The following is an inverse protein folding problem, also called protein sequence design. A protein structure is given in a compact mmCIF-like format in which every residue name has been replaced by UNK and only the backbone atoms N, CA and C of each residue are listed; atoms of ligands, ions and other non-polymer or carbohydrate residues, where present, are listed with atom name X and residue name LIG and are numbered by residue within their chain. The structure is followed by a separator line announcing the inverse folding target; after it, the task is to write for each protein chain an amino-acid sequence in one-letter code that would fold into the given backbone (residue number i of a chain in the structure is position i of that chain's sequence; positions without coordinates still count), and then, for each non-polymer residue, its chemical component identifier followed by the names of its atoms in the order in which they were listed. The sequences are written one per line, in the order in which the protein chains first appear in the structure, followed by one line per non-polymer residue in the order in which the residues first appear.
data_IF_205671802551
#
_entry.id   IF_205671802551
#
_cell.length_a   1.000
_cell.length_b   1.000
_cell.length_c   1.000
_cell.angle_alpha   90.00
_cell.angle_beta   90.00
_cell.angle_gamma   90.00
#
_symmetry.space_group_name_H-M   'P 1'
#
loop_
_entity.id
_entity.type
_entity.pdbx_description
1 polymer ?
#
# COMPACT_ATOMS: atom_id res chain seq x y z
N UNK A 1 -20.99 -63.13 -2.07
CA UNK A 1 -22.27 -63.71 -1.40
C UNK A 1 -23.21 -62.56 -1.37
N UNK A 2 -24.13 -62.07 -2.17
CA UNK A 2 -25.18 -62.28 -2.30
C UNK A 2 -26.26 -62.08 -1.28
N UNK A 3 -27.06 -61.18 -1.24
CA UNK A 3 -28.48 -60.61 -2.15
C UNK A 3 -29.02 -59.56 -1.00
N UNK A 4 -29.70 -58.92 -1.25
CA UNK A 4 -31.07 -58.43 -1.76
C UNK A 4 -31.88 -58.61 -0.20
N UNK A 5 -32.49 -57.42 0.02
CA UNK A 5 -34.27 -57.61 -0.14
C UNK A 5 -34.65 -55.85 -0.53
N UNK A 6 -35.14 -55.87 -1.24
CA UNK A 6 -36.44 -54.51 -1.77
C UNK A 6 -37.72 -54.65 -1.18
N UNK A 7 -38.30 -52.98 -1.00
CA UNK A 7 -39.93 -52.66 -0.84
C UNK A 7 -40.30 -52.95 0.77
N UNK A 8 -41.15 -51.21 0.72
CA UNK A 8 -42.14 -50.98 0.34
C UNK A 8 -42.38 -49.64 0.35
N UNK A 9 -43.27 -49.37 -0.85
CA UNK A 9 -43.92 -48.25 -1.18
C UNK A 9 -45.22 -47.59 0.01
N UNK A 10 -45.54 -46.40 -0.03
CA UNK A 10 -46.95 -45.39 -0.12
C UNK A 10 -47.08 -44.85 1.10
N UNK A 11 -47.43 -43.49 0.70
CA UNK A 11 -48.48 -42.67 -0.25
C UNK A 11 -48.46 -41.01 1.02
N UNK A 12 -48.29 -40.12 0.13
CA UNK A 12 -49.41 -39.14 0.22
C UNK A 12 -49.16 -37.76 0.73
N UNK A 13 -48.68 -36.66 0.68
CA UNK A 13 -49.69 -35.50 1.14
C UNK A 13 -49.33 -34.36 0.27
N UNK A 14 -49.65 -33.81 -0.35
CA UNK A 14 -49.24 -31.98 -1.19
C UNK A 14 -49.02 -31.48 -0.38
N UNK A 15 -48.52 -30.70 -0.49
CA UNK A 15 -48.42 -29.14 0.13
C UNK A 15 -47.43 -28.05 -0.54
N UNK A 16 -47.49 -26.84 -0.88
CA UNK A 16 -47.04 -26.26 -2.29
C UNK A 16 -45.43 -25.78 -1.90
N UNK A 17 -44.22 -26.02 -2.97
CA UNK A 17 -43.44 -25.25 -2.78
C UNK A 17 -43.39 -23.51 -3.06
N UNK A 18 -42.74 -22.66 -2.16
CA UNK A 18 -42.18 -21.03 -2.70
C UNK A 18 -41.22 -21.85 -2.94
N UNK A 19 -40.90 -21.18 -4.11
CA UNK A 19 -39.84 -21.40 -4.60
C UNK A 19 -39.18 -20.03 -4.38
N UNK A 20 -38.23 -19.68 -3.17
CA UNK A 20 -37.57 -18.58 -2.68
C UNK A 20 -36.33 -18.28 -4.13
N UNK A 21 -36.16 -17.82 -5.07
CA UNK A 21 -34.44 -17.54 -5.77
C UNK A 21 -33.64 -16.82 -4.99
N UNK A 22 -32.89 -17.90 -4.60
CA UNK A 22 -31.42 -17.47 -4.28
C UNK A 22 -31.00 -16.41 -5.66
N UNK A 23 -30.89 -15.45 -5.89
CA UNK A 23 -30.01 -14.68 -6.54
C UNK A 23 -28.73 -15.13 -6.47
N UNK A 24 -27.64 -15.43 -6.47
CA UNK A 24 -26.60 -14.93 -6.29
C UNK A 24 -26.27 -13.84 -6.71
N UNK A 25 -25.87 -13.02 -6.52
CA UNK A 25 -25.40 -11.56 -6.43
C UNK A 25 -23.97 -11.86 -6.66
N UNK A 26 -23.76 -11.83 -8.09
CA UNK A 26 -22.36 -11.65 -8.52
C UNK A 26 -22.11 -10.15 -8.53
N UNK A 27 -21.24 -9.89 -7.37
CA UNK A 27 -20.67 -8.52 -7.68
C UNK A 27 -19.36 -8.53 -8.54
N UNK A 28 -19.94 -7.92 -10.10
CA UNK A 28 -18.74 -7.78 -10.83
C UNK A 28 -18.46 -6.28 -10.94
N UNK A 29 -17.56 -5.92 -10.43
CA UNK A 29 -17.55 -4.64 -10.59
C UNK A 29 -17.01 -4.36 -12.52
N UNK A 30 -17.66 -3.56 -12.80
CA UNK A 30 -17.54 -3.21 -14.51
C UNK A 30 -17.14 -1.95 -14.57
N UNK A 31 -15.88 -1.85 -14.72
CA UNK A 31 -15.49 -0.17 -15.36
C UNK A 31 -15.63 0.51 -16.16
N UNK A 32 -16.72 1.10 -16.30
CA UNK A 32 -17.43 1.40 -17.64
C UNK A 32 -16.70 3.10 -17.90
N UNK A 33 -15.87 3.29 -18.55
CA UNK A 33 -15.34 4.59 -18.94
C UNK A 33 -15.62 5.36 -19.35
N UNK A 34 -16.86 5.16 -19.92
CA UNK A 34 -18.06 6.64 -20.53
C UNK A 34 -18.87 7.56 -19.16
N UNK A 35 -18.16 7.97 -18.12
CA UNK A 35 -18.21 8.94 -17.59
C UNK A 35 -17.06 10.17 -17.40
N UNK A 36 -16.55 10.47 -18.25
CA UNK A 36 -15.09 11.35 -18.37
C UNK A 36 -15.66 12.74 -18.85
N UNK A 37 -16.62 13.44 -18.21
CA UNK A 37 -16.79 14.69 -19.61
C UNK A 37 -15.77 15.52 -20.28
N UNK A 38 -15.72 15.58 -21.53
CA UNK A 38 -14.56 15.69 -22.69
C UNK A 38 -14.34 17.39 -21.68
N UNK A 39 -12.96 17.68 -21.45
CA UNK A 39 -12.43 18.83 -21.00
C UNK A 39 -11.71 19.52 -22.62
N UNK A 40 -11.92 20.23 -22.98
CA UNK A 40 -11.73 21.46 -24.35
C UNK A 40 -10.40 22.03 -23.65
N UNK A 41 -9.47 22.21 -24.99
CA UNK A 41 -8.29 23.19 -24.69
C UNK A 41 -8.02 23.92 -24.04
N UNK A 42 -7.22 24.53 -22.73
CA UNK A 42 -7.14 25.44 -22.48
C UNK A 42 -5.60 25.36 -21.40
N UNK A 43 -4.67 26.56 -21.12
CA UNK A 43 -3.39 26.62 -20.80
C UNK A 43 -3.48 25.55 -19.07
N UNK A 44 -1.85 25.13 -19.18
CA UNK A 44 -2.32 24.80 -17.87
C UNK A 44 -2.43 25.65 -16.77
N UNK A 45 -3.47 25.96 -16.30
CA UNK A 45 -3.79 26.36 -14.95
C UNK A 45 -2.96 25.33 -13.93
N UNK A 46 -2.70 25.69 -12.58
CA UNK A 46 -2.32 24.84 -11.50
C UNK A 46 -3.56 24.32 -10.74
N UNK A 47 -3.80 23.16 -11.33
CA UNK A 47 -5.11 22.33 -10.76
C UNK A 47 -5.04 22.09 -8.98
N UNK A 48 -5.94 22.76 -8.35
CA UNK A 48 -6.30 22.24 -7.51
C UNK A 48 -7.20 20.67 -7.03
N UNK A 49 -5.73 19.95 -6.64
CA UNK A 49 -6.86 18.51 -6.56
C UNK A 49 -7.66 18.37 -5.27
N UNK A 50 -9.21 18.98 -5.61
CA UNK A 50 -10.11 18.69 -4.82
C UNK A 50 -10.64 17.17 -4.18
N UNK A 51 -9.79 17.33 -3.35
CA UNK A 51 -10.29 15.41 -2.33
C UNK A 51 -11.05 15.65 -1.95
N UNK A 52 -12.81 14.59 -2.02
CA UNK A 52 -13.70 14.61 -1.08
C UNK A 52 -13.52 14.59 -0.01
N UNK A 53 -14.48 15.37 0.59
CA UNK A 53 -14.67 15.30 2.17
C UNK A 53 -14.18 13.87 3.08
N UNK A 54 -13.14 14.01 3.85
CA UNK A 54 -12.63 13.10 4.60
C UNK A 54 -11.08 12.75 4.66
N UNK A 55 -10.41 13.11 3.39
CA UNK A 55 -9.29 13.64 3.56
C UNK A 55 -8.43 15.14 3.33
N UNK A 56 -8.23 15.17 4.65
CA UNK A 56 -7.26 16.77 5.03
C UNK A 56 -5.92 17.19 3.96
N UNK A 57 -6.46 17.45 2.89
CA UNK A 57 -5.45 17.49 1.72
C UNK A 57 -5.19 19.04 1.58
N UNK A 58 -4.23 19.93 2.45
CA UNK A 58 -3.38 21.04 2.64
C UNK A 58 -2.44 19.98 0.89
N UNK A 59 -2.46 21.56 0.29
CA UNK A 59 -1.42 21.56 -0.94
C UNK A 59 -0.13 20.89 -0.77
N UNK A 60 0.47 19.68 -1.02
CA UNK A 60 1.43 19.25 -1.30
C UNK A 60 1.82 19.35 -2.64
N UNK A 61 2.74 20.46 -2.78
CA UNK A 61 3.36 20.65 -4.11
C UNK A 61 4.81 20.11 -4.08
N UNK A 62 5.09 18.47 -4.19
CA UNK A 62 6.16 17.77 -4.24
C UNK A 62 6.45 17.44 -5.29
N UNK A 63 5.82 17.79 -6.77
CA UNK A 63 6.51 17.71 -8.26
C UNK A 63 5.77 18.46 -9.04
N UNK A 64 6.38 19.25 -9.45
CA UNK A 64 5.85 19.61 -11.02
C UNK A 64 5.97 18.70 -12.19
N UNK A 65 4.73 17.83 -12.14
CA UNK A 65 4.66 16.99 -13.40
C UNK A 65 4.98 17.72 -14.55
N UNK A 66 6.05 18.01 -14.84
CA UNK A 66 6.12 18.88 -16.28
C UNK A 66 5.49 17.55 -17.74
N UNK A 67 5.66 16.16 -17.13
CA UNK A 67 5.76 15.80 -17.96
C UNK A 67 4.26 14.80 -18.32
N UNK A 68 3.38 15.18 -17.20
CA UNK A 68 1.74 14.64 -17.67
C UNK A 68 0.97 15.05 -19.20
N UNK A 69 1.40 16.12 -19.62
CA UNK A 69 1.29 16.52 -21.16
C UNK A 69 1.59 15.82 -22.23
N UNK A 70 2.51 14.97 -21.94
CA UNK A 70 3.60 14.15 -23.07
C UNK A 70 2.96 12.81 -23.11
N UNK A 71 2.59 12.32 -22.00
CA UNK A 71 2.43 10.40 -22.40
C UNK A 71 1.07 10.72 -23.16
N UNK A 72 1.44 9.93 -24.21
CA UNK A 72 0.51 9.27 -25.14
C UNK A 72 -0.70 7.84 -24.56
N UNK A 73 -1.64 8.19 -24.66
CA UNK A 73 -2.91 7.08 -24.16
C UNK A 73 -2.77 6.33 -25.32
N UNK A 74 -2.28 6.43 -26.83
CA UNK A 74 -1.86 5.06 -28.11
C UNK A 74 -0.58 4.23 -27.20
N UNK A 75 0.39 4.13 -26.76
CA UNK A 75 1.21 4.38 -26.15
C UNK A 75 1.35 3.17 -24.91
N UNK A 76 0.36 3.98 -24.24
CA UNK A 76 0.39 3.76 -22.53
C UNK A 76 -0.71 3.71 -22.37
N UNK A 77 -0.72 2.16 -21.01
CA UNK A 77 -2.09 1.94 -20.89
C UNK A 77 -1.91 1.36 -18.97
N UNK A 78 -3.06 2.15 -18.19
CA UNK A 78 -2.44 1.73 -16.85
C UNK A 78 -4.29 0.95 -16.45
N UNK A 79 -4.28 -0.25 -16.33
CA UNK A 79 -4.63 -0.73 -15.60
C UNK A 79 -4.65 -0.84 -13.84
N UNK A 80 -5.86 -1.50 -13.49
CA UNK A 80 -6.10 -1.30 -11.95
C UNK A 80 -6.93 -2.28 -11.41
N UNK A 81 -6.15 -3.15 -10.24
CA UNK A 81 -7.03 -3.93 -9.45
C UNK A 81 -8.20 -3.26 -8.32
N UNK A 82 -8.88 -4.09 -7.73
CA UNK A 82 -9.69 -3.61 -6.90
C UNK A 82 -9.00 -3.47 -5.67
N UNK A 83 -8.03 -3.73 -5.48
CA UNK A 83 -7.57 -3.36 -4.16
C UNK A 83 -6.80 -2.16 -4.49
N UNK A 84 -6.65 -1.09 -5.56
CA UNK A 84 -5.60 -0.27 -5.42
C UNK A 84 -6.84 0.96 -6.75
N UNK A 85 -8.13 0.51 -6.32
CA UNK A 85 -9.16 1.32 -7.51
C UNK A 85 -9.03 2.73 -7.21
N UNK A 86 -8.69 3.74 -6.19
CA UNK A 86 -9.31 4.86 -5.32
C UNK A 86 -7.67 5.37 -5.58
N UNK A 87 -6.65 4.93 -5.61
CA UNK A 87 -5.05 5.30 -5.69
C UNK A 87 -4.73 5.57 -7.06
N UNK A 88 -5.07 4.27 -8.00
CA UNK A 88 -4.97 4.38 -9.63
C UNK A 88 -6.42 5.51 -10.30
N UNK A 89 -6.97 5.94 -9.99
CA UNK A 89 -8.08 7.08 -10.47
C UNK A 89 -7.02 8.10 -10.08
N UNK A 90 -6.63 8.70 -8.45
CA UNK A 90 -5.99 9.89 -8.17
C UNK A 90 -4.78 9.65 -9.34
N UNK A 91 -3.81 8.33 -9.41
CA UNK A 91 -2.74 8.68 -10.10
C UNK A 91 -3.00 9.02 -12.00
N UNK A 92 -3.64 8.04 -12.58
CA UNK A 92 -4.60 8.61 -14.15
C UNK A 92 -4.58 9.89 -13.89
N UNK A 93 -5.57 10.56 -13.22
CA UNK A 93 -6.32 12.02 -13.17
C UNK A 93 -5.04 12.84 -13.29
N UNK A 94 -3.89 12.85 -12.40
CA UNK A 94 -2.80 13.71 -12.43
C UNK A 94 -1.85 13.29 -13.57
N UNK A 95 -1.74 12.07 -14.28
CA UNK A 95 -1.08 11.88 -15.69
C UNK A 95 -1.70 12.61 -16.76
N UNK A 96 -3.68 13.16 -16.79
CA UNK A 96 -4.13 13.24 -17.80
C UNK A 96 -4.27 12.06 -18.21
N UNK A 97 -4.13 11.10 -17.65
CA UNK A 97 -4.67 9.49 -18.54
C UNK A 97 -5.92 8.68 -18.79
N UNK A 98 -7.12 8.51 -19.24
CA UNK A 98 -7.85 7.28 -18.86
C UNK A 98 -7.62 6.08 -18.20
N UNK A 99 -7.83 5.82 -17.05
CA UNK A 99 -7.96 4.22 -16.91
C UNK A 99 -8.84 2.90 -17.65
N UNK A 100 -7.56 2.26 -17.88
CA UNK A 100 -8.15 1.42 -18.92
C UNK A 100 -9.08 -0.12 -18.32
N UNK A 101 -9.75 -0.04 -18.92
CA UNK A 101 -10.81 -1.49 -18.46
C UNK A 101 -10.54 -2.90 -18.17
N UNK A 102 -10.94 -3.27 -17.22
CA UNK A 102 -10.54 -4.47 -16.84
C UNK A 102 -11.36 -5.27 -16.00
N UNK A 103 -12.46 -6.56 -16.34
CA UNK A 103 -13.09 -7.22 -15.74
C UNK A 103 -12.72 -8.30 -14.87
N UNK A 104 -12.99 -7.89 -13.45
CA UNK A 104 -12.61 -9.01 -12.13
C UNK A 104 -13.70 -9.88 -11.76
N UNK A 105 -13.24 -10.71 -11.07
CA UNK A 105 -14.36 -11.33 -10.72
C UNK A 105 -14.06 -12.90 -10.26
N UNK A 106 -15.67 -13.58 -9.93
CA UNK A 106 -15.37 -14.99 -9.46
C UNK A 106 -16.25 -15.95 -9.78
N UNK A 107 -15.61 -16.82 -10.27
CA UNK A 107 -16.46 -18.28 -10.83
C UNK A 107 -16.99 -19.26 -9.79
N UNK A 108 -18.31 -19.02 -9.94
CA UNK A 108 -18.94 -20.23 -9.00
C UNK A 108 -18.47 -20.87 -8.00
N UNK A 109 -17.83 -21.69 -8.32
CA UNK A 109 -16.13 -22.47 -7.27
C UNK A 109 -15.48 -21.97 -7.03
N UNK A 110 -15.32 -20.18 -7.26
CA UNK A 110 -14.54 -19.58 -6.34
C UNK A 110 -13.14 -19.05 -7.07
N UNK A 111 -12.73 -19.24 -7.95
CA UNK A 111 -11.64 -18.99 -8.88
C UNK A 111 -11.95 -17.86 -9.95
N UNK A 112 -10.63 -17.46 -9.89
CA UNK A 112 -10.53 -15.52 -10.61
C UNK A 112 -10.68 -16.10 -11.27
N UNK A 113 -11.69 -14.83 -12.11
CA UNK A 113 -11.98 -14.56 -13.60
C UNK A 113 -11.49 -13.03 -13.78
N UNK A 114 -10.53 -13.21 -15.33
CA UNK A 114 -9.92 -11.78 -15.12
C UNK A 114 -9.82 -12.02 -16.49
N UNK A 115 -10.36 -10.66 -17.39
CA UNK A 115 -10.82 -10.40 -18.71
C UNK A 115 -10.46 -8.49 -18.94
N UNK A 116 -9.20 -8.48 -19.93
CA UNK A 116 -8.82 -6.98 -20.41
C UNK A 116 -10.11 -6.82 -21.19
N UNK A 117 -10.36 -5.82 -21.17
CA UNK A 117 -11.60 -5.37 -22.03
C UNK A 117 -10.97 -4.03 -23.44
N UNK A 118 -10.03 -3.31 -22.92
CA UNK A 118 -8.97 -2.64 -24.17
C UNK A 118 -8.17 -3.35 -24.45
N UNK A 119 -7.90 -3.02 -25.63
CA UNK A 119 -6.99 -3.41 -27.00
C UNK A 119 -5.26 -2.65 -25.74
N UNK A 120 -4.27 -3.52 -25.58
CA UNK A 120 -3.02 -3.33 -24.71
C UNK A 120 -1.82 -3.56 -25.68
N UNK A 121 -2.20 -4.78 -27.15
CA UNK A 121 -1.46 -4.48 -28.04
C UNK A 121 -0.15 -3.64 -28.39
N UNK A 122 0.76 -3.99 -28.25
CA UNK A 122 2.51 -3.22 -28.35
C UNK A 122 2.36 -1.66 -28.05
N UNK A 123 1.74 -2.28 -26.86
CA UNK A 123 1.73 -0.84 -25.49
C UNK A 123 2.29 -0.93 -24.38
N UNK A 124 3.23 -0.02 -23.62
CA UNK A 124 3.58 0.00 -22.36
C UNK A 124 2.57 -0.16 -21.64
N UNK A 125 2.56 -1.14 -20.60
CA UNK A 125 1.33 -1.51 -19.96
C UNK A 125 1.80 -1.19 -18.59
N UNK A 126 1.06 -0.13 -17.65
CA UNK A 126 1.46 -0.19 -16.19
C UNK A 126 0.20 -1.08 -15.53
N UNK A 127 0.41 -1.77 -14.19
CA UNK A 127 -0.47 -2.40 -13.61
C UNK A 127 -1.12 -2.37 -12.32
N UNK A 128 -1.34 -1.70 -11.50
CA UNK A 128 -1.31 -1.22 -10.40
C UNK A 128 -2.34 -1.94 -8.86
N UNK A 129 -1.50 -2.84 -8.67
CA UNK A 129 -1.71 -3.62 -7.78
C UNK A 129 -1.28 -3.62 -5.85
N UNK A 130 -1.72 -3.66 -5.10
CA UNK A 130 -1.85 -3.67 -3.60
C UNK A 130 -2.19 -5.28 -3.51
N UNK A 131 -0.90 -6.59 -3.35
CA UNK A 131 -0.87 -7.98 -2.75
C UNK A 131 -1.85 -7.68 -1.55
N UNK A 132 -2.32 -7.46 -1.04
CA UNK A 132 -3.22 -7.13 0.56
C UNK A 132 -3.41 -8.86 1.11
N UNK A 133 -3.85 -9.47 -0.18
CA UNK A 133 -4.12 -10.65 0.54
C UNK A 133 -4.19 -11.78 -0.90
N UNK A 134 -4.43 -13.12 -1.05
CA UNK A 134 -4.49 -14.27 -1.87
C UNK A 134 -5.35 -14.14 -2.77
N UNK A 135 -6.51 -13.60 -2.81
CA UNK A 135 -6.97 -12.98 -4.10
C UNK A 135 -6.32 -11.92 -4.73
N UNK A 136 -6.44 -10.89 -3.95
CA UNK A 136 -5.60 -9.73 -4.71
C UNK A 136 -4.54 -9.90 -5.60
N UNK A 137 -3.22 -11.05 -4.89
CA UNK A 137 -2.33 -11.78 -5.63
C UNK A 137 -2.79 -12.54 -7.18
N UNK A 138 -3.96 -13.15 -6.76
CA UNK A 138 -3.93 -14.50 -7.63
C UNK A 138 -4.16 -13.56 -9.16
N UNK A 139 -5.25 -12.17 -8.32
CA UNK A 139 -5.98 -11.44 -9.63
C UNK A 139 -4.55 -10.30 -10.20
N UNK A 140 -3.55 -9.93 -9.33
CA UNK A 140 -2.30 -9.64 -10.32
C UNK A 140 -1.85 -10.57 -11.05
N UNK A 141 -1.36 -11.34 -10.79
CA UNK A 141 -0.52 -12.85 -11.65
C UNK A 141 -1.29 -12.82 -12.67
N UNK A 142 -2.64 -13.04 -12.39
CA UNK A 142 -3.35 -13.70 -13.75
C UNK A 142 -3.62 -12.43 -14.49
N UNK A 143 -3.79 -11.52 -14.43
CA UNK A 143 -3.50 -10.07 -15.25
C UNK A 143 -2.26 -9.83 -16.00
N UNK A 144 -1.51 -9.71 -15.39
CA UNK A 144 -0.21 -10.02 -15.97
C UNK A 144 0.49 -10.95 -16.91
N UNK A 145 -0.17 -12.54 -16.57
CA UNK A 145 -0.02 -13.45 -17.44
C UNK A 145 -1.29 -12.86 -18.68
N UNK A 146 -2.66 -12.28 -18.44
CA UNK A 146 -3.67 -12.00 -19.90
C UNK A 146 -2.86 -11.15 -20.99
N UNK A 147 -2.68 -9.57 -19.76
CA UNK A 147 -2.01 -8.86 -20.42
C UNK A 147 -0.78 -9.40 -21.70
N UNK A 148 -0.04 -10.24 -21.01
CA UNK A 148 1.38 -10.97 -22.09
C UNK A 148 1.15 -11.54 -23.45
N UNK A 149 -0.26 -12.44 -22.66
CA UNK A 149 -1.13 -13.09 -23.66
C UNK A 149 -1.61 -12.33 -24.60
N UNK A 150 -1.92 -11.12 -24.27
CA UNK A 150 -2.56 -10.16 -25.48
C UNK A 150 -1.70 -8.91 -26.25
N UNK A 151 -0.69 -9.59 -26.13
CA UNK A 151 0.74 -8.94 -26.75
C UNK A 151 0.52 -7.29 -26.25
N UNK A 152 1.39 -7.26 -24.71
CA UNK A 152 1.61 -5.98 -24.45
C UNK A 152 2.80 -6.23 -24.73
N UNK A 153 3.51 -5.04 -24.96
CA UNK A 153 4.68 -4.74 -25.25
C UNK A 153 5.75 -4.64 -24.59
N UNK A 154 5.52 -4.00 -22.58
CA UNK A 154 6.10 -4.06 -21.42
C UNK A 154 4.94 -4.21 -20.95
N UNK A 155 4.93 -4.58 -19.80
CA UNK A 155 4.32 -5.09 -18.73
C UNK A 155 5.15 -4.44 -17.03
N UNK A 156 4.75 -3.54 -16.57
CA UNK A 156 5.25 -2.49 -15.24
C UNK A 156 4.18 -2.96 -14.16
N UNK A 157 4.74 -3.45 -13.24
CA UNK A 157 3.89 -3.52 -11.95
C UNK A 157 4.29 -2.76 -10.79
N UNK A 158 3.36 -1.90 -10.47
CA UNK A 158 3.06 -0.91 -9.60
C UNK A 158 2.69 -1.68 -8.83
N UNK A 159 3.42 -1.49 -7.31
CA UNK A 159 2.93 -2.19 -6.31
C UNK A 159 2.89 -1.72 -5.26
N UNK A 160 1.88 -1.05 -4.79
CA UNK A 160 1.94 -0.01 -3.28
C UNK A 160 2.24 -0.84 -2.18
N UNK A 161 1.55 -1.85 -2.00
CA UNK A 161 1.81 -3.24 -1.26
C UNK A 161 2.01 -4.30 -1.43
N UNK A 162 3.46 -4.78 -1.00
CA UNK A 162 3.88 -6.50 -1.67
C UNK A 162 3.64 -6.84 -0.24
N UNK A 163 2.59 -7.75 -0.09
CA UNK A 163 1.89 -8.99 0.23
C UNK A 163 3.32 -9.96 0.43
N UNK A 164 3.30 -10.35 1.92
CA UNK A 164 4.11 -11.16 2.35
C UNK A 164 5.67 -10.85 2.66
N UNK A 165 6.03 -9.47 2.13
CA UNK A 165 7.04 -8.45 2.39
C UNK A 165 7.75 -9.19 4.04
N UNK A 166 7.25 -9.30 4.64
CA UNK A 166 7.80 -9.69 6.45
C UNK A 166 8.53 -11.00 6.21
N UNK A 167 8.23 -11.92 5.17
CA UNK A 167 8.89 -13.13 4.58
C UNK A 167 9.58 -13.49 3.87
N UNK A 168 11.05 -12.50 4.40
CA UNK A 168 12.21 -12.29 3.31
C UNK A 168 13.31 -12.94 3.94
N UNK A 169 12.73 -13.59 5.17
CA UNK A 169 14.07 -14.92 5.25
C UNK A 169 13.26 -16.05 6.45
N UNK A 170 14.14 -16.93 6.23
CA UNK A 170 14.09 -18.17 7.58
C UNK A 170 13.89 -17.85 9.09
N UNK A 171 12.60 -17.49 9.35
CA UNK A 171 12.16 -17.11 11.41
C UNK A 171 12.60 -18.10 11.88
N UNK A 172 12.11 -19.24 10.77
CA UNK A 172 12.46 -20.93 11.75
C UNK A 172 13.15 -22.24 10.96
N UNK A 173 13.47 -23.37 11.18
CA UNK A 173 13.41 -24.12 10.11
C UNK A 173 12.44 -24.74 9.48
N UNK A 174 12.91 -25.01 8.21
CA UNK A 174 11.53 -25.62 7.21
C UNK A 174 10.43 -24.70 7.10
N UNK A 175 10.40 -23.05 7.15
CA UNK A 175 9.88 -22.08 6.80
C UNK A 175 9.87 -21.83 5.42
N UNK A 176 9.32 -21.33 4.51
CA UNK A 176 9.68 -20.26 3.11
C UNK A 176 10.06 -19.26 3.85
N UNK A 177 11.08 -18.71 2.41
CA UNK A 177 11.08 -17.27 2.31
C UNK A 177 9.95 -16.80 1.03
N UNK A 178 8.78 -16.77 1.74
CA UNK A 178 7.69 -16.46 0.76
C UNK A 178 7.95 -15.14 -0.24
N UNK A 179 8.64 -14.09 0.13
CA UNK A 179 8.80 -13.15 -0.34
C UNK A 179 9.50 -13.12 -1.82
N UNK A 180 10.67 -13.68 -1.33
CA UNK A 180 11.02 -14.61 -2.77
C UNK A 180 10.35 -15.36 -3.95
N UNK A 181 9.57 -16.20 -2.86
CA UNK A 181 8.71 -17.21 -3.98
C UNK A 181 7.31 -16.50 -4.88
N UNK A 182 7.06 -14.92 -4.08
CA UNK A 182 6.29 -14.29 -4.67
C UNK A 182 7.00 -13.60 -6.06
N UNK A 183 8.02 -13.29 -5.75
CA UNK A 183 8.72 -12.50 -6.64
C UNK A 183 8.93 -13.50 -7.98
N UNK A 184 9.45 -14.82 -8.01
CA UNK A 184 9.69 -15.31 -8.64
C UNK A 184 8.08 -15.51 -10.10
N UNK A 185 6.93 -15.84 -8.89
CA UNK A 185 5.83 -16.29 -9.78
C UNK A 185 5.17 -14.77 -10.80
N UNK A 186 5.87 -13.66 -9.99
CA UNK A 186 5.84 -12.61 -10.89
C UNK A 186 6.85 -12.56 -12.04
N UNK A 187 7.70 -12.94 -12.18
CA UNK A 187 8.41 -13.58 -13.33
C UNK A 187 8.27 -14.15 -14.14
N UNK A 188 7.81 -15.37 -13.56
CA UNK A 188 6.94 -16.49 -14.09
C UNK A 188 5.82 -16.10 -14.76
N UNK A 189 5.11 -15.19 -14.75
CA UNK A 189 3.86 -14.62 -15.47
C UNK A 189 3.94 -13.92 -16.56
N UNK A 190 5.36 -13.64 -16.22
CA UNK A 190 5.62 -12.14 -17.97
C UNK A 190 5.93 -11.11 -17.41
N UNK A 191 6.06 -10.70 -15.92
CA UNK A 191 6.81 -9.14 -15.51
C UNK A 191 8.07 -8.94 -15.88
N UNK A 192 7.81 -7.42 -17.10
CA UNK A 192 9.43 -6.70 -17.24
C UNK A 192 9.76 -5.80 -16.26
N UNK A 193 9.06 -5.60 -15.39
CA UNK A 193 9.53 -4.64 -14.54
C UNK A 193 8.71 -4.57 -13.24
N UNK A 194 9.04 -3.90 -11.95
CA UNK A 194 8.19 -3.33 -10.96
C UNK A 194 8.38 -2.25 -10.26
N UNK A 195 7.80 -1.19 -9.75
CA UNK A 195 7.46 -0.11 -9.07
C UNK A 195 6.93 -0.69 -7.99
N UNK A 196 7.81 -0.79 -6.64
CA UNK A 196 7.23 -1.35 -5.42
C UNK A 196 7.43 0.32 -4.54
N UNK A 197 6.58 0.39 -3.34
CA UNK A 197 6.57 1.27 -2.18
C UNK A 197 6.65 0.61 -0.88
N UNK A 198 7.78 1.82 -0.43
CA UNK A 198 8.12 1.07 1.02
C UNK A 198 8.37 -0.19 1.33
N UNK A 199 9.15 -0.77 0.63
CA UNK A 199 9.65 -2.79 1.12
C UNK A 199 9.84 -3.04 2.36
N UNK A 200 9.56 -3.93 3.49
CA UNK A 200 9.82 -4.24 4.82
C UNK A 200 11.33 -4.40 4.50
N UNK A 201 12.22 -4.71 3.53
CA UNK A 201 13.53 -4.24 3.46
C UNK A 201 13.94 -4.52 2.25
N UNK A 202 14.71 -3.70 2.19
CA UNK A 202 15.51 -2.89 0.59
C UNK A 202 16.22 -4.04 -0.51
N UNK A 203 16.68 -5.43 0.73
CA UNK A 203 16.85 -6.33 -0.22
C UNK A 203 15.89 -7.31 -0.85
N UNK A 204 14.78 -6.74 -0.74
CA UNK A 204 13.95 -7.84 -1.47
C UNK A 204 13.43 -7.52 -2.95
N UNK A 205 14.23 -5.91 -3.64
CA UNK A 205 14.21 -5.77 -4.58
C UNK A 205 15.11 -7.25 -5.62
N UNK A 206 16.12 -7.59 -4.66
CA UNK A 206 17.15 -9.33 -4.89
C UNK A 206 16.35 -10.06 -5.04
N UNK A 207 15.19 -10.17 -4.55
CA UNK A 207 14.71 -11.89 -4.89
C UNK A 207 14.13 -11.95 -6.67
N UNK A 208 13.87 -11.01 -7.04
CA UNK A 208 13.26 -10.60 -8.51
C UNK A 208 14.36 -10.97 -9.43
N UNK A 209 13.88 -11.41 -10.30
CA UNK A 209 14.81 -12.15 -11.37
C UNK A 209 15.56 -10.94 -11.73
N UNK A 210 17.18 -11.42 -12.19
CA UNK A 210 17.74 -10.34 -12.50
C UNK A 210 17.37 -9.62 -13.99
N UNK A 211 16.54 -9.69 -14.70
CA UNK A 211 15.90 -9.59 -15.86
C UNK A 211 14.89 -8.36 -15.57
N UNK A 212 14.15 -8.60 -14.31
CA UNK A 212 13.27 -7.59 -13.72
C UNK A 212 13.97 -6.44 -13.11
N UNK A 213 14.02 -5.31 -13.78
CA UNK A 213 14.47 -4.03 -12.91
C UNK A 213 13.52 -3.81 -11.55
N UNK A 214 13.45 -3.40 -10.16
CA UNK A 214 12.70 -2.98 -9.75
C UNK A 214 13.12 -1.48 -8.75
N UNK A 215 12.21 -0.51 -9.16
CA UNK A 215 12.17 0.60 -8.73
C UNK A 215 11.77 0.77 -7.38
N UNK A 216 12.19 1.48 -6.73
CA UNK A 216 12.16 1.35 -4.80
C UNK A 216 11.58 2.91 -4.02
N UNK A 217 10.48 2.87 -4.38
CA UNK A 217 9.75 4.21 -3.58
C UNK A 217 9.43 4.15 -2.16
N UNK A 218 10.41 5.48 -1.82
CA UNK A 218 9.93 5.91 -0.39
C UNK A 218 8.93 7.02 -0.04
N UNK A 219 7.71 6.44 0.26
CA UNK A 219 6.65 7.90 1.09
C UNK A 219 8.07 9.13 2.43
N UNK A 220 8.60 8.71 2.43
CA UNK A 220 9.06 9.13 3.65
C UNK A 220 9.27 10.76 3.63
N UNK A 221 9.62 11.47 2.53
CA UNK A 221 9.40 12.53 2.00
C UNK A 221 8.50 13.77 2.09
N UNK A 222 7.33 13.11 1.68
CA UNK A 222 5.84 13.28 1.69
C UNK A 222 5.23 13.09 2.83
N UNK A 223 5.45 12.31 4.00
CA UNK A 223 5.22 12.17 5.36
C UNK A 223 5.79 13.35 6.08
N UNK A 224 7.55 13.51 6.18
CA UNK A 224 7.98 14.25 7.13
C UNK A 224 7.47 16.10 6.31
N UNK A 225 7.17 16.19 5.37
CA UNK A 225 6.51 17.18 4.91
C UNK A 225 5.39 17.62 5.41
N UNK A 226 4.16 16.82 5.67
CA UNK A 226 2.87 16.27 6.28
C UNK A 226 2.98 16.99 7.67
N UNK A 227 4.18 16.19 8.41
CA UNK A 227 4.53 16.77 9.94
C UNK A 227 5.04 18.13 10.14
N UNK A 228 5.50 18.52 9.12
CA UNK A 228 6.66 19.59 9.44
C UNK A 228 5.49 20.90 8.90
N UNK A 229 4.63 20.99 8.35
CA UNK A 229 3.54 21.39 8.07
C UNK A 229 2.61 21.23 9.05
N UNK A 230 2.06 20.63 10.19
CA UNK A 230 1.36 19.95 11.07
C UNK A 230 1.44 20.69 12.30
N UNK A 231 2.88 20.03 12.73
CA UNK A 231 3.67 20.23 14.15
C UNK A 231 4.59 21.70 14.15
N UNK A 232 5.09 21.86 15.39
CA UNK A 232 6.12 22.93 15.44
C UNK A 232 6.69 22.06 16.29
N UNK A 233 8.60 22.26 14.99
CA UNK A 233 9.60 21.68 15.07
C UNK A 233 10.53 21.35 16.11
N UNK A 234 10.08 22.80 17.09
CA UNK A 234 11.10 22.63 18.16
C UNK A 234 11.61 21.68 19.03
N UNK A 235 10.64 21.16 19.34
CA UNK A 235 10.41 20.21 20.59
C UNK A 235 9.93 18.51 19.96
N UNK A 236 9.98 18.20 18.46
CA UNK A 236 9.40 17.30 18.00
C UNK A 236 11.30 16.37 18.49
N UNK A 237 10.78 14.78 18.39
CA UNK A 237 11.72 13.58 18.55
C UNK A 237 11.15 12.42 17.72
N UNK A 238 12.05 12.04 16.79
CA UNK A 238 11.82 10.84 16.15
C UNK A 238 12.10 9.49 16.54
N UNK A 239 11.22 8.70 16.90
CA UNK A 239 11.30 7.71 17.85
C UNK A 239 10.88 6.34 16.73
N UNK A 240 12.17 5.83 16.70
CA UNK A 240 11.74 3.78 15.94
C UNK A 240 11.21 3.06 16.99
N UNK A 241 10.40 2.16 16.73
CA UNK A 241 9.93 1.34 17.53
C UNK A 241 10.26 0.37 17.90
N UNK A 242 11.35 0.01 16.97
CA UNK A 242 12.10 -0.69 17.47
C UNK A 242 13.41 -1.21 16.87
N UNK A 243 14.22 -2.00 16.86
CA UNK A 243 16.09 -1.72 16.29
C UNK A 243 15.98 -1.98 14.56
N UNK A 244 14.55 -3.19 14.24
CA UNK A 244 14.16 -2.85 12.74
C UNK A 244 14.18 -1.99 12.13
N UNK A 245 13.94 -0.87 12.23
CA UNK A 245 12.80 0.67 12.11
C UNK A 245 13.87 1.74 12.28
N UNK A 246 15.50 1.48 13.28
CA UNK A 246 16.02 2.78 13.24
C UNK A 246 16.27 3.49 12.02
N UNK A 247 17.23 2.83 10.95
CA UNK A 247 17.40 3.30 9.37
C UNK A 247 16.06 3.96 9.16
N UNK A 248 15.34 3.47 9.24
CA UNK A 248 13.85 4.50 8.50
C UNK A 248 13.40 5.46 9.18
N UNK A 249 13.66 5.34 10.38
CA UNK A 249 13.34 6.92 11.20
C UNK A 249 14.70 7.42 11.15
N UNK A 250 16.08 7.37 11.01
CA UNK A 250 16.65 8.10 10.40
C UNK A 250 16.57 9.19 9.27
N UNK A 251 16.35 8.36 8.63
CA UNK A 251 16.08 8.84 7.57
C UNK A 251 14.56 10.06 7.43
N UNK A 252 13.53 9.30 8.07
CA UNK A 252 12.54 10.65 8.25
C UNK A 252 13.02 11.68 8.87
N UNK A 253 13.74 11.56 10.04
CA UNK A 253 14.42 12.41 10.75
C UNK A 253 15.23 13.28 10.08
N UNK A 254 15.87 13.12 9.21
CA UNK A 254 17.15 13.93 8.00
C UNK A 254 16.14 14.80 7.25
N UNK A 255 14.98 14.17 6.79
CA UNK A 255 13.90 15.05 5.87
C UNK A 255 13.21 15.57 6.71
N UNK A 256 12.74 15.74 8.14
CA UNK A 256 12.21 17.18 8.97
C UNK A 256 13.09 17.85 8.92
N UNK A 257 14.55 17.53 9.69
CA UNK A 257 15.63 18.26 9.84
C UNK A 257 16.21 18.96 8.21
N UNK A 258 16.01 18.57 7.26
CA UNK A 258 16.60 19.38 6.11
C UNK A 258 15.31 20.63 5.75
N UNK A 259 14.16 20.23 5.94
CA UNK A 259 12.68 20.64 5.57
C UNK A 259 12.49 21.98 6.50
N UNK A 260 13.09 21.25 8.31
CA UNK A 260 12.60 22.84 9.38
C UNK A 260 14.03 23.61 9.61
N UNK A 261 15.46 22.92 9.15
CA UNK A 261 16.48 23.78 9.21
C UNK A 261 16.75 23.60 10.70
N UNK A 262 15.91 22.66 11.67
CA UNK A 262 16.31 22.36 13.03
C UNK A 262 16.95 21.07 13.47
N UNK A 263 17.54 21.00 14.50
CA UNK A 263 18.18 19.77 14.90
C UNK A 263 17.19 18.82 15.61
N UNK A 264 16.66 18.03 14.93
CA UNK A 264 15.60 16.95 15.30
C UNK A 264 16.27 15.80 15.96
N UNK A 265 16.35 15.83 17.24
CA UNK A 265 16.77 14.06 17.85
C UNK A 265 15.80 13.12 17.85
N UNK A 266 16.38 12.24 17.66
CA UNK A 266 16.20 10.61 17.62
C UNK A 266 16.03 9.22 19.34
N UNK A 267 15.42 8.68 18.99
CA UNK A 267 15.07 7.61 20.44
C UNK A 267 14.50 6.26 19.28
N UNK A 268 14.85 5.14 20.18
CA UNK A 268 14.41 3.75 19.68
C UNK A 268 13.97 3.22 20.92
N UNK A 269 13.45 1.92 20.44
CA UNK A 269 12.73 0.94 21.57
C UNK A 269 13.75 -0.15 20.94
N UNK A 270 14.40 -0.92 22.45
CA UNK A 270 14.92 -1.83 22.38
C UNK A 270 14.83 -3.20 23.08
N UNK A 271 14.74 -4.04 22.21
CA UNK A 271 13.88 -5.38 22.58
C UNK A 271 15.00 -5.93 23.49
N UNK A 272 15.30 -5.92 25.25
CA UNK A 272 16.37 -6.60 26.02
C UNK A 272 15.61 -8.02 26.28
N UNK A 273 16.43 -9.15 25.94
CA UNK A 273 16.01 -10.20 26.57
C UNK A 273 15.86 -9.97 28.72
N UNK A 274 15.53 -10.01 29.05
CA UNK A 274 15.71 -9.92 30.62
C UNK A 274 16.32 -11.29 30.86
N UNK A 275 17.10 -11.57 31.39
CA UNK A 275 18.28 -12.27 31.98
C UNK A 275 17.58 -13.06 33.55
N UNK A 276 16.64 -12.12 34.02
CA UNK A 276 16.10 -12.64 35.06
C UNK A 276 14.60 -13.44 34.90
N UNK A 277 14.54 -14.84 34.78
CA UNK A 277 13.62 -15.93 35.57
C UNK A 277 11.89 -15.50 34.87
N UNK A 278 11.82 -14.98 33.67
CA UNK A 278 10.38 -14.51 33.14
C UNK A 278 10.18 -15.59 32.28
N UNK A 279 9.32 -15.94 31.90
CA UNK A 279 8.86 -17.48 30.41
C UNK A 279 9.27 -16.82 29.58
N UNK A 280 9.66 -17.91 28.86
CA UNK A 280 10.10 -17.64 27.13
C UNK A 280 9.24 -17.04 26.68
N UNK A 281 9.90 -16.14 26.44
CA UNK A 281 9.24 -14.67 25.44
C UNK A 281 8.14 -13.37 25.76
N UNK A 282 8.77 -13.57 26.83
CA UNK A 282 8.51 -11.45 27.46
C UNK A 282 9.77 -11.28 27.40
N UNK A 283 9.31 -10.28 26.62
CA UNK A 283 11.04 -8.89 26.07
C UNK A 283 10.67 -7.44 27.26
N UNK A 284 11.38 -6.75 28.07
CA UNK A 284 11.05 -5.93 28.70
C UNK A 284 11.10 -4.81 27.33
N UNK A 285 10.55 -3.97 26.46
CA UNK A 285 11.18 -2.81 26.16
C UNK A 285 11.91 -1.70 26.42
N UNK A 286 13.31 -1.48 26.38
CA UNK A 286 13.80 -0.57 26.96
C UNK A 286 14.10 0.69 25.80
N UNK A 287 13.49 1.86 26.44
CA UNK A 287 13.66 3.13 25.67
C UNK A 287 15.14 3.78 25.66
N UNK A 288 15.84 3.87 24.30
CA UNK A 288 17.06 4.61 24.30
C UNK A 288 16.68 5.79 23.99
N UNK A 289 17.36 6.77 24.75
CA UNK A 289 16.82 8.47 23.96
C UNK A 289 16.50 8.92 24.75
N UNK A 290 16.30 10.50 24.98
CA UNK A 290 15.22 11.29 25.70
C UNK A 290 14.45 11.80 25.24
N UNK A 291 13.09 11.38 25.23
CA UNK A 291 11.73 12.37 25.23
C UNK A 291 11.03 13.09 25.78
N UNK A 292 11.84 13.33 27.32
CA UNK A 292 10.91 14.07 28.12
C UNK A 292 10.46 15.15 27.55
N UNK A 293 9.14 15.40 28.05
CA UNK A 293 8.81 17.21 27.50
C UNK A 293 8.61 16.91 25.90
N UNK A 294 8.86 16.05 24.99
CA UNK A 294 8.90 16.44 23.73
C UNK A 294 7.69 15.95 23.29
N UNK A 295 7.32 16.45 21.77
CA UNK A 295 6.08 15.56 20.99
C UNK A 295 6.57 14.61 20.08
N UNK A 296 6.43 13.52 20.15
CA UNK A 296 7.36 12.60 19.59
C UNK A 296 6.65 12.08 18.59
N UNK A 297 7.51 11.49 16.97
CA UNK A 297 6.45 10.64 16.10
C UNK A 297 7.53 9.22 15.84
N UNK A 298 6.73 8.50 16.17
CA UNK A 298 6.16 6.95 16.02
C UNK A 298 6.80 6.91 14.36
N UNK A 299 8.04 6.15 13.92
CA UNK A 299 7.82 6.12 12.69
C UNK A 299 8.28 4.31 12.28
N UNK A 300 7.28 3.48 11.60
CA UNK A 300 7.32 2.05 11.36
C UNK A 300 6.95 2.58 9.56
N UNK A 301 7.53 1.00 9.01
CA UNK A 301 6.75 1.00 7.49
C UNK A 301 5.51 0.07 7.95
N UNK A 302 4.71 -0.89 8.47
CA UNK A 302 3.29 -0.98 8.47
C UNK A 302 2.89 -1.30 9.84
N UNK A 303 1.66 -1.09 10.08
CA UNK A 303 0.87 -1.13 10.67
C UNK A 303 -0.35 -2.34 10.64
N UNK A 304 -0.32 -3.65 11.16
CA UNK A 304 -0.62 -4.51 11.15
C UNK A 304 -2.00 -4.66 12.49
N UNK A 305 -1.33 -5.52 13.47
CA UNK A 305 -2.21 -5.50 14.33
C UNK A 305 -2.34 -3.89 15.45
N UNK A 306 -1.76 -3.18 14.75
CA UNK A 306 -1.11 -2.21 15.68
C UNK A 306 -0.46 -2.15 17.41
N UNK A 307 -0.47 -3.48 17.62
CA UNK A 307 0.17 -3.74 18.83
C UNK A 307 1.68 -3.33 19.19
N UNK A 308 2.64 -3.43 18.86
CA UNK A 308 3.85 -2.71 18.43
C UNK A 308 4.03 -0.93 18.65
N UNK A 309 2.80 -0.47 18.10
CA UNK A 309 2.88 0.84 18.16
C UNK A 309 1.93 1.75 19.38
N UNK A 310 1.07 0.95 20.35
CA UNK A 310 0.26 1.18 20.69
C UNK A 310 1.26 1.16 22.29
N UNK A 311 1.78 0.15 22.58
CA UNK A 311 2.51 -0.45 23.67
C UNK A 311 4.00 0.42 23.77
N UNK A 312 4.57 0.79 22.28
CA UNK A 312 5.81 2.06 22.34
C UNK A 312 5.07 3.26 23.17
N UNK A 313 3.89 3.78 22.28
CA UNK A 313 3.08 4.77 22.76
C UNK A 313 2.98 4.89 24.20
N UNK A 314 2.61 3.86 25.03
CA UNK A 314 2.31 3.80 26.45
C UNK A 314 4.02 4.32 27.19
N UNK A 315 4.62 3.67 26.71
CA UNK A 315 6.12 3.68 27.33
C UNK A 315 6.76 5.04 27.20
N UNK A 316 6.76 5.62 25.98
CA UNK A 316 6.84 7.06 25.26
C UNK A 316 6.10 8.07 26.51
N UNK A 317 4.88 7.72 26.91
CA UNK A 317 4.57 8.55 28.39
C UNK A 317 4.75 8.69 29.40
N UNK A 318 5.16 6.82 29.88
CA UNK A 318 5.59 6.71 30.72
C UNK A 318 7.36 7.73 30.78
N UNK A 319 7.85 7.48 30.12
CA UNK A 319 8.86 8.24 29.86
C UNK A 319 9.07 9.84 29.89
N UNK A 320 7.32 10.70 30.01
CA UNK A 320 7.35 11.69 29.85
C UNK A 320 7.18 12.69 28.94
N UNK A 321 7.21 11.74 27.99
CA UNK A 321 6.65 12.75 26.36
C UNK A 321 5.26 13.68 26.58
N UNK A 322 5.50 14.61 25.43
CA UNK A 322 4.29 15.58 25.93
C UNK A 322 3.27 14.99 25.32
N UNK A 323 3.63 14.70 23.81
CA UNK A 323 2.62 14.38 23.05
C UNK A 323 3.10 13.21 21.53
N UNK A 324 2.46 12.11 21.21
CA UNK A 324 2.46 11.46 20.44
C UNK A 324 1.64 11.63 19.25
N UNK A 325 2.84 10.95 18.19
CA UNK A 325 2.16 10.76 16.86
C UNK A 325 2.61 9.85 16.58
N UNK A 326 1.75 8.81 15.44
CA UNK A 326 2.86 7.48 14.75
C UNK A 326 2.71 7.88 13.52
N UNK A 327 3.22 7.40 12.50
CA UNK A 327 3.59 7.17 10.87
C UNK A 327 3.98 5.40 10.39
N UNK A 328 3.27 5.36 9.41
CA UNK A 328 3.51 4.15 8.83
C UNK A 328 3.10 4.46 7.74
N UNK A 329 3.94 3.95 6.83
CA UNK A 329 3.41 3.46 4.91
C UNK A 329 2.49 3.15 5.09
N UNK A 330 2.41 1.84 5.72
CA UNK A 330 0.91 0.70 4.65
C UNK A 330 0.39 0.75 6.39
N UNK A 331 -1.01 0.86 6.25
CA UNK A 331 -2.16 0.55 6.90
C UNK A 331 -3.19 -0.62 7.08
N UNK A 332 -2.65 -1.84 7.29
CA UNK A 332 -3.11 -3.12 7.02
C UNK A 332 -4.06 -3.27 8.30
N UNK A 333 -4.02 -2.78 9.36
CA UNK A 333 -5.16 -2.99 10.11
C UNK A 333 -5.99 -4.47 10.29
N UNK A 334 -5.02 -5.54 10.73
CA UNK A 334 -5.49 -6.43 10.14
C UNK A 334 -6.22 -7.54 11.46
N UNK A 335 -6.46 -6.47 12.33
CA UNK A 335 -7.16 -7.38 13.53
C UNK A 335 -8.24 -6.18 13.65
N UNK A 336 -9.75 -6.67 13.82
CA UNK A 336 -11.20 -6.11 14.15
C UNK A 336 -10.84 -4.74 14.95
N UNK A 337 -10.18 -4.83 16.06
CA UNK A 337 -10.11 -3.91 16.96
C UNK A 337 -8.99 -2.91 16.74
N UNK A 338 -8.31 -2.64 15.88
CA UNK A 338 -7.21 -2.06 15.81
C UNK A 338 -7.74 -0.81 15.44
N UNK A 339 -8.43 -0.21 14.70
CA UNK A 339 -8.85 0.98 14.59
C UNK A 339 -9.56 1.92 15.78
N UNK A 340 -10.27 0.92 16.57
CA UNK A 340 -10.61 1.20 18.15
C UNK A 340 -9.62 1.34 18.74
N UNK A 341 -8.93 0.73 19.05
CA UNK A 341 -7.77 0.50 20.18
C UNK A 341 -6.91 2.14 20.15
N UNK A 342 -6.38 2.69 18.42
CA UNK A 342 -6.08 4.04 18.36
C UNK A 342 -6.93 5.09 18.37
N UNK A 343 -8.32 4.94 17.89
CA UNK A 343 -9.44 5.95 18.43
C UNK A 343 -8.97 6.19 20.34
N UNK A 344 -9.19 5.07 21.14
CA UNK A 344 -9.11 5.39 22.51
C UNK A 344 -7.49 5.66 23.10
N UNK A 345 -6.47 5.41 22.28
CA UNK A 345 -4.97 5.71 22.69
C UNK A 345 -4.82 7.25 22.90
N UNK A 346 -4.12 7.74 23.94
CA UNK A 346 -3.22 8.46 24.11
C UNK A 346 -2.27 9.37 22.89
N UNK A 347 -2.56 8.67 21.51
CA UNK A 347 -2.08 9.15 20.41
C UNK A 347 -2.95 10.39 20.00
N UNK A 348 -1.97 11.40 19.56
CA UNK A 348 -3.21 12.66 19.23
C UNK A 348 -3.56 12.09 17.28
N UNK A 349 -3.03 11.30 16.46
CA UNK A 349 -3.21 10.75 15.78
C UNK A 349 -2.26 9.75 14.90
N UNK A 350 -2.80 8.77 13.99
CA UNK A 350 -1.79 8.00 13.20
C UNK A 350 -1.82 8.49 11.75
N UNK A 351 -0.74 8.58 11.06
CA UNK A 351 -0.73 8.89 9.86
C UNK A 351 -0.31 7.68 8.99
N UNK A 352 -1.12 7.07 7.91
CA UNK A 352 -0.73 6.50 6.77
C UNK A 352 -1.25 6.82 5.92
N UNK A 353 -0.48 6.00 4.46
CA UNK A 353 -0.58 6.26 2.95
C UNK A 353 -1.88 5.39 2.50
N UNK A 354 -2.05 6.23 1.55
CA UNK A 354 -3.42 4.96 0.73
C UNK A 354 -2.86 4.24 -0.10
N UNK A 355 -1.19 3.38 0.19
CA UNK A 355 -1.07 2.37 -0.59
C UNK A 355 -1.94 0.77 -0.48
N UNK A 356 -2.57 1.00 0.84
CA UNK A 356 -3.86 -0.05 0.99
C UNK A 356 -5.05 0.67 0.81
N UNK A 357 -5.94 0.15 0.54
CA UNK A 357 -7.50 0.50 0.14
C UNK A 357 -8.07 0.86 1.29
N UNK A 358 -8.94 1.70 1.98
CA UNK A 358 -9.56 2.15 2.54
C UNK A 358 -11.02 2.24 2.53
N UNK A 359 -11.65 1.90 3.33
CA UNK A 359 -13.23 1.62 2.46
C UNK A 359 -13.64 3.23 2.69
N UNK A 360 -14.22 4.05 2.15
CA UNK A 360 -14.44 5.75 2.82
C UNK A 360 -15.39 5.76 3.91
N UNK A 361 -15.17 6.24 4.87
CA UNK A 361 -15.75 6.30 6.18
C UNK A 361 -15.06 5.30 7.21
N UNK A 362 -14.73 4.46 6.89
CA UNK A 362 -13.99 3.26 7.89
C UNK A 362 -12.78 3.90 8.90
N UNK A 363 -12.00 4.51 8.41
CA UNK A 363 -11.23 5.05 9.33
C UNK A 363 -11.99 6.15 10.42
N UNK A 364 -11.09 5.99 11.64
CA UNK A 364 -11.42 6.57 12.84
C UNK A 364 -10.73 7.94 12.45
N UNK A 365 -11.34 9.39 13.16
CA UNK A 365 -10.84 10.89 13.48
C UNK A 365 -9.12 10.55 13.81
N UNK A 366 -8.67 9.67 14.64
CA UNK A 366 -7.58 9.37 14.75
C UNK A 366 -6.73 8.82 13.71
N UNK A 367 -7.15 8.14 12.95
CA UNK A 367 -6.20 7.57 12.01
C UNK A 367 -6.35 8.46 10.56
N UNK A 368 -5.40 8.97 9.95
CA UNK A 368 -5.24 9.79 9.07
C UNK A 368 -4.95 9.14 7.34
N UNK A 369 -5.02 9.53 6.15
CA UNK A 369 -4.43 8.97 5.18
C UNK A 369 -4.12 10.07 4.19
N UNK A 370 -2.63 9.61 4.08
CA UNK A 370 -1.65 10.76 3.04
C UNK A 370 -1.83 9.90 2.11
N UNK A 371 -2.35 10.74 0.50
CA UNK A 371 -2.23 9.99 -0.30
C UNK A 371 -0.97 10.07 -1.46
N UNK A 372 -0.57 8.69 -1.73
CA UNK A 372 0.94 8.90 -2.75
C UNK A 372 0.74 8.53 -3.69
N UNK A 373 -0.22 9.22 -4.27
CA UNK A 373 -0.38 8.76 -5.71
C UNK A 373 0.69 9.96 -6.99
N UNK A 374 0.59 11.19 -6.79
CA UNK A 374 1.98 12.64 -6.55
C UNK A 374 3.15 11.47 -6.88
N UNK A 375 3.42 11.14 -5.98
CA UNK A 375 4.72 10.07 -6.17
C UNK A 375 4.56 8.67 -7.26
N UNK A 376 3.44 8.44 -7.34
CA UNK A 376 3.29 7.02 -7.98
C UNK A 376 3.54 7.70 -9.48
N UNK A 377 2.06 8.48 -9.68
CA UNK A 377 2.21 9.67 -11.01
C UNK A 377 3.39 10.20 -11.55
N UNK A 378 4.93 10.65 -10.37
CA UNK A 378 5.96 10.82 -11.40
C UNK A 378 6.51 9.64 -11.41
N UNK A 379 6.57 8.77 -10.94
CA UNK A 379 7.46 7.37 -11.24
C UNK A 379 7.12 7.10 -12.42
N UNK A 380 5.45 6.48 -12.52
CA UNK A 380 5.24 6.59 -14.13
C UNK A 380 5.56 7.18 -15.24
N UNK A 381 5.27 8.66 -15.18
CA UNK A 381 6.22 10.08 -15.94
C UNK A 381 7.14 9.76 -16.63
N UNK A 382 8.18 9.64 -15.60
CA UNK A 382 9.52 9.28 -15.71
C UNK A 382 9.70 8.11 -16.50
N UNK A 383 9.35 6.92 -15.89
CA UNK A 383 9.22 5.48 -16.97
C UNK A 383 8.93 5.53 -18.18
N UNK A 384 7.69 6.46 -18.52
CA UNK A 384 7.68 6.64 -19.35
C UNK A 384 8.45 7.24 -20.76
N UNK A 385 8.80 8.30 -20.14
CA UNK A 385 10.14 9.57 -20.58
C UNK A 385 11.18 9.06 -20.55
N UNK A 386 11.63 7.85 -20.24
CA UNK A 386 13.24 7.12 -19.83
C UNK A 386 13.99 7.40 -19.15
N UNK A 387 13.42 8.30 -17.73
CA UNK A 387 13.97 9.28 -16.63
C UNK A 387 14.18 8.39 -15.82
N UNK A 388 15.49 8.65 -15.09
CA UNK A 388 15.64 8.14 -14.19
C UNK A 388 14.79 8.46 -12.95
N UNK A 389 13.93 7.26 -12.29
CA UNK A 389 13.20 6.85 -11.12
C UNK A 389 13.86 7.50 -10.20
N UNK A 390 15.00 6.98 -9.16
CA UNK A 390 15.94 6.96 -8.10
C UNK A 390 15.87 8.98 -7.95
N UNK A 391 16.55 9.71 -9.24
CA UNK A 391 16.27 11.13 -9.10
C UNK A 391 14.83 11.58 -8.29
N UNK A 392 13.98 11.11 -8.25
CA UNK A 392 12.18 11.84 -7.77
C UNK A 392 12.92 11.70 -5.96
N UNK A 393 13.67 10.39 -5.35
CA UNK A 393 13.96 10.69 -4.23
C UNK A 393 15.55 11.92 -3.83
N UNK A 394 16.41 12.04 -4.98
CA UNK A 394 17.42 12.48 -4.76
C UNK A 394 17.31 13.92 -5.37
N UNK A 395 16.72 15.24 -4.49
CA UNK A 395 16.84 16.26 -5.59
C UNK A 395 18.20 16.97 -5.66
N UNK A 396 19.59 16.42 -5.84
CA UNK A 396 20.80 17.30 -6.04
C UNK A 396 21.01 16.21 -7.62
N UNK A 397 20.46 15.70 -8.42
CA UNK A 397 21.24 15.39 -9.74
C UNK A 397 20.18 15.94 -10.75
N UNK A 398 19.51 16.99 -10.47
CA UNK A 398 19.28 17.36 -11.98
C UNK A 398 20.13 19.25 -12.47
N UNK A 399 20.97 19.44 -12.80
CA UNK A 399 22.20 20.04 -13.49
C UNK A 399 22.11 19.36 -14.61
#
# INVERSE_FOLDING_TARGET
MFSSLRRAASSSSAAPLLLSALTAATVGYSLDSKNLGACAGGTPQRKETVVEEGLTTKKFYFYNTPAASSISTKRTSIYTLPSSLTLSRDVTSLLGLPLSSLSIGKYADGETSVKVEDGCRGKDVFVVCSTVDDDSLMECLLTISTLRRASAKSICCIIPYYGYSRSDQKKSPRTPIAAADIALMFGTMGLDSAICMDLHNDSLRGFFESGIPVDHLQPVPVAAAWFHEQLDMKDICVVAPHEGQVARAADFRKRLQKLSGVDVPMAFVSKSRSHHGTREGEYEPILVGDVTGKTVIIVDDIISSGQTMLKVNELLHEAGCKKSYGYATHGLFSTPDVLENFQKSSMEYVLVTNTIYQKPGSLPEKVKQLSVAPLVAEAVARTVGKRSVSGILNEEEEE
#
